data_IF_214188298526
#
_entry.id   IF_214188298526
#
_cell.length_a   1.000
_cell.length_b   1.000
_cell.length_c   1.000
_cell.angle_alpha   90.00
_cell.angle_beta   90.00
_cell.angle_gamma   90.00
#
_symmetry.space_group_name_H-M   'P 1'
#
loop_
_entity.id
_entity.type
_entity.pdbx_description
1 polymer ?
#
# COMPACT_ATOMS: atom_id res chain seq x y z
N UNK A 1 11.41 -10.58 11.75
CA UNK A 1 10.18 -11.08 12.52
C UNK A 1 10.09 -12.29 12.92
N UNK A 2 11.14 -13.81 13.18
CA UNK A 2 11.45 -14.82 14.11
C UNK A 2 12.46 -14.27 15.27
N UNK A 3 13.66 -13.66 14.50
CA UNK A 3 14.79 -13.12 15.17
C UNK A 3 14.05 -12.04 15.94
N UNK A 4 13.68 -11.69 17.57
CA UNK A 4 13.82 -10.32 17.98
C UNK A 4 15.04 -9.86 18.12
N UNK A 5 15.35 -9.19 17.88
CA UNK A 5 16.08 -8.19 18.63
C UNK A 5 15.91 -6.51 18.30
N UNK A 6 16.79 -5.99 18.94
CA UNK A 6 17.10 -4.50 19.50
C UNK A 6 16.30 -3.65 17.45
N UNK A 7 17.21 -4.01 16.67
CA UNK A 7 17.23 -3.66 15.46
C UNK A 7 16.03 -3.58 14.64
N UNK A 8 15.45 -5.49 14.80
CA UNK A 8 14.25 -6.06 14.06
C UNK A 8 12.88 -4.95 15.05
N UNK A 9 12.98 -4.67 16.26
CA UNK A 9 12.24 -3.61 16.86
C UNK A 9 12.10 -2.51 16.06
N UNK A 10 13.39 -1.52 16.16
CA UNK A 10 13.63 -0.04 15.19
C UNK A 10 12.77 -0.41 13.93
N UNK A 11 13.21 -1.45 13.12
CA UNK A 11 12.87 -1.54 11.91
C UNK A 11 11.01 -1.48 11.81
N UNK A 12 10.52 -1.96 12.60
CA UNK A 12 9.02 -2.50 13.14
C UNK A 12 8.38 -1.26 13.26
N UNK A 13 9.19 -0.41 13.90
CA UNK A 13 8.44 0.88 14.74
C UNK A 13 8.61 2.03 13.48
N UNK A 14 9.58 1.84 12.91
CA UNK A 14 9.92 2.49 11.21
C UNK A 14 9.29 2.27 10.38
N UNK A 15 8.76 0.80 10.04
CA UNK A 15 7.75 0.41 8.80
C UNK A 15 6.25 1.39 9.43
N UNK A 16 5.72 1.64 10.24
CA UNK A 16 4.66 2.19 10.98
C UNK A 16 4.53 3.68 10.86
N UNK A 17 5.76 4.48 10.51
CA UNK A 17 5.82 5.80 10.85
C UNK A 17 5.18 6.51 9.85
N UNK A 18 5.37 6.07 8.41
CA UNK A 18 4.57 6.87 7.52
C UNK A 18 2.70 6.66 7.84
N UNK A 19 2.15 5.67 8.25
CA UNK A 19 0.58 5.24 8.51
C UNK A 19 0.00 5.95 9.47
N UNK A 20 0.94 6.39 10.33
CA UNK A 20 0.63 7.22 11.74
C UNK A 20 0.73 8.69 11.71
N UNK A 21 1.58 9.52 10.20
CA UNK A 21 1.58 10.80 10.27
C UNK A 21 0.61 10.76 9.19
N UNK A 22 -0.06 12.53 9.42
CA UNK A 22 -1.37 12.95 8.70
C UNK A 22 -1.06 12.87 7.35
N UNK A 23 -1.97 12.56 6.52
CA UNK A 23 -1.34 13.05 4.80
C UNK A 23 -1.06 13.89 4.23
N UNK A 24 -1.78 15.12 4.82
CA UNK A 24 -1.76 16.58 4.56
C UNK A 24 0.40 16.58 5.06
N UNK A 25 0.22 16.57 6.27
CA UNK A 25 1.78 16.41 6.62
C UNK A 25 2.79 15.48 5.83
N UNK A 26 2.04 14.57 5.38
CA UNK A 26 3.09 13.56 4.39
C UNK A 26 3.54 14.11 3.32
N UNK A 27 2.12 14.49 2.76
CA UNK A 27 2.33 15.31 1.73
C UNK A 27 2.96 16.83 1.38
N UNK A 28 3.04 17.62 2.53
CA UNK A 28 3.87 19.01 2.48
C UNK A 28 5.55 18.60 2.93
N UNK A 29 5.59 17.39 3.58
CA UNK A 29 7.07 16.78 3.60
C UNK A 29 7.75 16.34 2.14
N UNK A 30 6.71 15.76 1.39
CA UNK A 30 6.96 15.09 0.00
C UNK A 30 7.17 16.23 -0.84
N UNK A 31 6.55 17.31 -0.69
CA UNK A 31 6.46 18.32 -1.65
C UNK A 31 8.19 18.93 -1.11
N UNK A 32 8.20 19.36 -0.13
CA UNK A 32 10.09 20.18 0.40
C UNK A 32 11.03 19.45 0.09
N UNK A 33 10.63 18.10 -0.04
CA UNK A 33 11.73 16.84 -0.02
C UNK A 33 12.19 16.96 -1.42
N UNK A 34 10.92 16.63 -2.19
CA UNK A 34 11.36 16.09 -3.90
C UNK A 34 11.37 17.29 -4.64
N UNK A 35 11.14 18.87 -4.54
CA UNK A 35 10.77 20.28 -5.08
C UNK A 35 12.11 21.12 -5.67
N UNK A 36 13.10 20.38 -5.33
CA UNK A 36 14.60 20.58 -5.53
C UNK A 36 15.31 19.66 -6.01
N UNK A 37 16.87 19.63 -6.52
CA UNK A 37 17.70 19.15 -7.06
C UNK A 37 17.81 18.10 -5.36
N UNK A 38 18.47 16.83 -6.16
CA UNK A 38 18.36 16.02 -7.40
C UNK A 38 17.09 15.45 -7.55
N UNK A 39 16.04 15.82 -7.00
CA UNK A 39 15.10 15.53 -7.12
C UNK A 39 13.48 15.86 -7.46
N UNK A 40 13.68 16.67 -8.54
CA UNK A 40 12.70 17.14 -8.97
C UNK A 40 11.66 16.37 -9.33
N UNK A 41 10.73 15.91 -8.47
CA UNK A 41 9.16 15.34 -8.34
C UNK A 41 7.81 15.93 -8.77
N UNK A 42 8.07 17.20 -7.87
CA UNK A 42 7.16 18.29 -7.40
C UNK A 42 6.46 18.42 -9.10
N UNK A 43 4.94 18.21 -9.12
CA UNK A 43 4.04 18.35 -9.84
C UNK A 43 3.91 17.05 -10.87
N UNK A 44 4.85 15.92 -10.78
CA UNK A 44 4.57 15.26 -11.31
C UNK A 44 3.81 13.91 -10.78
N UNK A 45 3.26 12.74 -11.47
CA UNK A 45 2.58 11.86 -10.78
C UNK A 45 3.40 11.03 -9.92
N UNK A 46 4.74 10.68 -10.15
CA UNK A 46 5.69 9.91 -9.38
C UNK A 46 5.57 10.43 -7.98
N UNK A 47 5.65 11.68 -7.64
CA UNK A 47 5.32 11.77 -6.13
C UNK A 47 4.01 11.72 -5.75
N UNK A 48 3.29 11.63 -5.75
CA UNK A 48 2.01 11.10 -5.48
C UNK A 48 1.97 9.72 -5.28
N UNK A 49 2.38 9.21 -6.27
CA UNK A 49 2.51 7.26 -6.35
C UNK A 49 3.55 7.10 -5.32
N UNK A 50 4.35 7.60 -5.01
CA UNK A 50 5.92 7.43 -3.99
C UNK A 50 5.37 7.62 -2.75
N UNK A 51 4.45 9.13 -2.41
CA UNK A 51 3.86 9.64 -0.84
C UNK A 51 2.69 8.31 -0.77
N UNK A 52 1.59 7.79 -1.60
CA UNK A 52 0.60 6.87 -1.49
C UNK A 52 1.24 5.27 -1.09
N UNK A 53 2.24 5.03 -1.98
CA UNK A 53 3.05 3.43 -1.57
C UNK A 53 3.82 3.37 -0.41
N UNK A 54 4.57 5.08 -0.15
CA UNK A 54 5.34 4.91 1.33
C UNK A 54 3.91 4.45 2.93
N UNK A 55 2.90 5.56 2.62
CA UNK A 55 2.08 5.73 3.42
C UNK A 55 1.15 4.27 3.24
N UNK A 56 1.30 3.50 2.70
CA UNK A 56 0.56 2.24 2.62
C UNK A 56 0.81 1.22 2.77
N UNK A 57 2.45 1.01 2.23
CA UNK A 57 3.54 -0.05 2.88
C UNK A 57 3.38 -0.56 3.93
N UNK A 58 2.73 0.00 5.33
CA UNK A 58 2.39 -0.89 6.39
C UNK A 58 1.54 -1.67 6.46
N UNK A 59 0.55 -2.23 5.66
CA UNK A 59 -0.79 -2.94 5.81
C UNK A 59 -0.24 -4.19 4.85
N UNK A 60 0.75 -4.37 3.64
CA UNK A 60 1.38 -5.36 3.27
C UNK A 60 3.09 -5.82 4.13
N UNK A 61 3.31 -5.23 4.52
CA UNK A 61 4.14 -5.56 6.15
C UNK A 61 3.36 -5.94 6.74
N UNK A 62 2.59 -5.83 7.50
CA UNK A 62 1.75 -6.43 8.70
C UNK A 62 1.08 -7.51 8.56
N UNK A 63 0.29 -7.46 7.32
CA UNK A 63 -0.21 -8.70 6.80
C UNK A 63 0.88 -10.29 6.57
N UNK A 64 2.07 -9.54 5.16
CA UNK A 64 2.82 -10.70 5.40
C UNK A 64 3.56 -11.03 6.57
N UNK A 65 4.25 -10.17 7.82
CA UNK A 65 4.41 -10.71 9.04
C UNK A 65 3.26 -11.30 9.70
N UNK A 66 2.34 -11.12 9.82
CA UNK A 66 1.11 -12.24 10.13
C UNK A 66 1.29 -13.53 9.70
N UNK A 67 1.14 -13.66 8.66
CA UNK A 67 1.28 -15.09 7.95
C UNK A 67 2.85 -16.08 8.22
N UNK A 68 3.82 -15.17 7.90
CA UNK A 68 5.22 -15.64 8.80
C UNK A 68 4.98 -16.33 9.83
N UNK A 69 4.48 -15.39 11.00
CA UNK A 69 4.19 -16.35 12.17
C UNK A 69 3.28 -17.24 12.21
N UNK A 70 2.89 -17.69 11.39
CA UNK A 70 1.87 -19.04 11.20
C UNK A 70 2.89 -19.91 10.63
N UNK A 71 3.82 -19.81 9.58
CA UNK A 71 4.38 -20.59 8.91
C UNK A 71 5.46 -21.47 10.49
N UNK A 72 5.04 -23.01 10.44
CA UNK A 72 6.03 -23.58 11.12
C UNK A 72 7.49 -23.62 10.82
N UNK A 73 8.53 -22.83 11.79
CA UNK A 73 9.78 -22.84 11.26
C UNK A 73 10.33 -24.16 10.60
N UNK A 74 9.54 -25.34 11.28
CA UNK A 74 10.13 -26.91 10.74
C UNK A 74 10.11 -26.98 9.38
N UNK A 75 9.68 -26.08 8.74
CA UNK A 75 9.36 -26.34 7.31
C UNK A 75 10.65 -26.06 6.78
N UNK A 76 11.27 -24.77 6.91
CA UNK A 76 12.73 -24.13 6.70
C UNK A 76 13.67 -25.19 6.93
N UNK A 77 13.48 -25.17 8.14
CA UNK A 77 14.38 -26.71 8.79
C UNK A 77 14.86 -28.10 7.70
N UNK A 78 13.45 -28.59 7.58
CA UNK A 78 13.46 -29.77 6.96
C UNK A 78 13.72 -29.33 5.30
N UNK A 79 13.61 -28.18 4.93
CA UNK A 79 13.95 -27.79 3.52
C UNK A 79 15.88 -27.75 3.46
N UNK A 80 16.17 -26.95 4.74
CA UNK A 80 17.73 -27.10 4.64
C UNK A 80 18.42 -28.36 5.15
N UNK A 81 17.75 -29.14 5.58
CA UNK A 81 18.15 -30.27 6.10
C UNK A 81 18.54 -31.01 4.56
N UNK A 82 17.39 -31.42 3.56
CA UNK A 82 17.47 -31.51 2.44
C UNK A 82 18.50 -31.36 1.58
N UNK A 83 19.35 -30.08 2.07
CA UNK A 83 20.45 -29.56 1.06
C UNK A 83 20.02 -28.31 0.30
N UNK A 84 19.12 -27.84 0.22
CA UNK A 84 18.61 -26.34 -0.01
C UNK A 84 19.51 -25.50 1.23
N UNK A 85 20.35 -24.63 0.09
CA UNK A 85 20.34 -23.47 0.66
C UNK A 85 19.40 -22.01 0.80
N UNK A 86 19.51 -21.47 2.06
CA UNK A 86 18.86 -20.58 3.22
C UNK A 86 17.85 -19.71 2.30
N UNK A 87 18.34 -19.22 0.94
CA UNK A 87 18.37 -18.30 -0.17
C UNK A 87 17.36 -19.34 -0.99
N UNK A 88 17.85 -20.39 -1.12
CA UNK A 88 16.70 -21.18 -2.21
C UNK A 88 16.04 -21.16 -1.38
N UNK A 89 15.31 -21.85 -0.10
CA UNK A 89 14.57 -22.08 1.16
C UNK A 89 13.18 -20.61 0.88
N UNK A 90 14.31 -19.87 1.30
CA UNK A 90 13.20 -18.48 1.05
C UNK A 90 12.68 -18.11 0.11
N UNK A 91 13.29 -18.10 -1.36
CA UNK A 91 12.28 -17.74 -2.58
C UNK A 91 11.40 -18.88 -3.03
N UNK A 92 11.91 -19.98 -2.78
CA UNK A 92 11.11 -21.39 -3.28
C UNK A 92 9.79 -21.94 -2.38
N UNK A 93 10.14 -21.73 -0.72
CA UNK A 93 9.29 -21.87 0.07
C UNK A 93 8.60 -20.88 0.62
N UNK A 94 9.49 -19.73 1.55
CA UNK A 94 8.79 -18.99 2.62
C UNK A 94 7.98 -17.86 1.76
N UNK A 95 8.52 -17.37 0.50
CA UNK A 95 7.94 -16.22 -0.47
C UNK A 95 6.98 -16.48 -1.48
N UNK A 96 6.60 -17.72 -1.47
CA UNK A 96 5.23 -18.54 -2.13
C UNK A 96 4.31 -18.48 -1.01
N UNK A 97 4.29 -18.96 0.17
CA UNK A 97 3.70 -19.58 1.66
C UNK A 97 3.24 -17.90 2.14
N UNK A 98 3.91 -16.70 1.68
CA UNK A 98 3.72 -15.31 2.08
C UNK A 98 2.80 -14.61 1.24
N UNK A 99 2.18 -15.18 0.02
CA UNK A 99 1.51 -14.26 -1.12
C UNK A 99 0.64 -14.15 -0.49
N UNK A 100 -0.58 -15.43 0.00
CA UNK A 100 -1.97 -14.95 0.39
C UNK A 100 -2.03 -13.22 1.79
N UNK A 101 -0.61 -13.22 2.42
CA UNK A 101 -0.87 -12.12 3.09
C UNK A 101 -0.10 -11.10 2.50
N UNK A 102 0.76 -11.40 1.43
CA UNK A 102 0.66 -10.01 0.67
C UNK A 102 -0.36 -9.80 0.09
N UNK A 103 -0.78 -10.24 -0.80
CA UNK A 103 -2.14 -9.80 -1.47
C UNK A 103 -3.12 -9.56 -0.54
N UNK A 104 -3.61 -10.23 0.19
CA UNK A 104 -4.70 -9.64 1.86
C UNK A 104 -4.31 -8.36 1.84
N UNK A 105 -2.58 -7.89 2.05
CA UNK A 105 -2.29 -6.67 2.95
C UNK A 105 -2.22 -5.77 1.17
N UNK A 106 -2.20 -5.90 0.17
CA UNK A 106 -2.36 -5.13 -0.90
C UNK A 106 -3.75 -5.13 -1.41
N UNK A 107 -4.82 -5.77 -1.07
CA UNK A 107 -6.36 -5.58 -1.28
C UNK A 107 -6.50 -4.27 -0.41
N UNK A 108 -6.38 -4.48 1.31
CA UNK A 108 -6.41 -3.11 1.78
C UNK A 108 -5.70 -2.31 1.77
N UNK A 109 -4.11 -2.07 0.74
CA UNK A 109 -3.49 -0.54 0.90
C UNK A 109 -4.80 0.04 -0.24
N UNK A 110 -5.35 -1.28 -1.17
CA UNK A 110 -6.10 -0.59 -2.99
C UNK A 110 -7.22 0.14 -2.29
N UNK A 111 -7.90 -0.39 -1.13
CA UNK A 111 -8.91 -0.05 -0.70
C UNK A 111 -9.32 1.23 -0.07
N UNK A 112 -8.20 1.45 0.78
CA UNK A 112 -7.75 2.62 1.18
C UNK A 112 -6.97 3.99 0.53
N UNK A 113 -6.62 3.45 -0.61
CA UNK A 113 -5.36 4.39 -1.41
C UNK A 113 -6.66 5.25 -2.89
N UNK A 114 -7.72 3.61 -3.16
CA UNK A 114 -8.57 4.44 -4.28
C UNK A 114 -9.77 5.62 -3.88
N UNK A 115 -9.53 6.22 -2.31
CA UNK A 115 -10.36 7.03 -1.94
C UNK A 115 -9.42 7.89 -1.06
N UNK A 116 -7.91 7.97 -1.10
CA UNK A 116 -7.49 8.21 -0.82
C UNK A 116 -7.13 10.07 -1.20
N UNK A 117 -7.65 11.40 -0.28
CA UNK A 117 -7.17 12.60 -0.66
C UNK A 117 -6.77 13.76 -0.14
N UNK A 118 -6.07 13.34 1.63
CA UNK A 118 -5.33 13.83 2.47
C UNK A 118 -4.14 14.31 1.91
N UNK A 119 -3.50 13.48 1.50
CA UNK A 119 -1.95 13.64 0.20
C UNK A 119 -2.02 14.06 -0.74
N UNK A 120 -2.88 13.72 -1.46
CA UNK A 120 -3.21 13.85 -2.82
C UNK A 120 -3.64 15.27 -2.94
N UNK A 121 -4.61 16.16 -2.25
CA UNK A 121 -5.03 17.34 -2.22
C UNK A 121 -3.57 18.04 -1.66
N UNK A 122 -2.75 18.01 -1.59
CA UNK A 122 -1.24 18.83 -1.26
C UNK A 122 -0.55 18.05 -2.81
N UNK A 123 -0.17 17.31 -3.01
CA UNK A 123 0.79 17.18 -3.98
C UNK A 123 -0.30 17.32 -5.62
N UNK A 124 -1.42 17.13 -5.77
CA UNK A 124 -1.37 17.33 -7.03
C UNK A 124 -1.48 18.69 -8.04
N UNK A 125 -1.56 18.73 -9.33
CA UNK A 125 -1.48 19.87 -9.93
C UNK A 125 -2.25 19.43 -11.06
N UNK A 126 -3.02 20.45 -11.96
CA UNK A 126 -3.50 20.65 -13.11
C UNK A 126 -4.06 18.84 -13.59
N UNK A 127 -2.26 18.92 -14.27
CA UNK A 127 -2.08 17.74 -14.64
C UNK A 127 -2.18 16.37 -13.98
N UNK A 128 -1.95 16.14 -12.73
CA UNK A 128 -2.13 15.15 -12.06
C UNK A 128 -3.49 14.93 -11.07
N UNK A 129 -4.33 15.67 -11.29
CA UNK A 129 -5.50 15.43 -10.77
C UNK A 129 -6.06 14.39 -10.06
N UNK A 130 -6.30 13.55 -9.35
CA UNK A 130 -6.97 12.31 -8.96
C UNK A 130 -8.61 12.55 -9.03
N UNK A 131 -9.15 11.47 -9.46
CA UNK A 131 -10.87 11.61 -9.12
C UNK A 131 -11.01 11.80 -7.68
N UNK A 132 -10.90 11.65 -7.02
CA UNK A 132 -11.29 12.29 -5.24
C UNK A 132 -10.92 13.61 -5.33
N UNK A 133 -9.69 13.96 -5.45
CA UNK A 133 -9.39 15.63 -6.03
C UNK A 133 -10.48 16.33 -6.70
N UNK A 134 -10.75 15.82 -7.88
CA UNK A 134 -11.77 16.22 -8.63
C UNK A 134 -13.17 16.47 -7.93
N UNK A 135 -13.30 15.30 -7.46
CA UNK A 135 -14.80 15.27 -6.13
C UNK A 135 -14.60 16.61 -4.90
N UNK A 136 -13.43 16.51 -4.54
CA UNK A 136 -13.39 17.65 -3.22
C UNK A 136 -13.65 19.19 -3.95
N UNK A 137 -12.95 19.26 -5.22
CA UNK A 137 -12.63 20.41 -6.23
C UNK A 137 -14.14 20.91 -6.48
N UNK A 138 -14.97 20.12 -6.45
CA UNK A 138 -16.31 20.32 -7.56
C UNK A 138 -17.30 20.44 -5.71
N UNK A 139 -16.99 19.85 -4.99
CA UNK A 139 -17.86 20.55 -3.66
C UNK A 139 -17.54 21.92 -3.05
N UNK A 140 -16.28 22.28 -3.05
CA UNK A 140 -15.80 23.15 -2.89
C UNK A 140 -16.67 24.18 -3.80
N UNK A 141 -16.70 23.98 -4.53
CA UNK A 141 -17.05 25.09 -5.88
C UNK A 141 -18.77 25.31 -5.84
N UNK A 142 -19.32 24.64 -4.86
CA UNK A 142 -20.69 24.04 -4.79
C UNK A 142 -21.55 23.23 -6.62
N UNK A 143 -20.51 22.91 -7.21
CA UNK A 143 -21.09 22.02 -8.14
C UNK A 143 -21.29 20.84 -7.70
N UNK A 144 -22.12 20.25 -7.10
CA UNK A 144 -22.63 18.93 -6.56
C UNK A 144 -23.29 18.31 -7.37
N UNK A 145 -23.41 18.45 -8.28
CA UNK A 145 -23.74 17.87 -9.90
C UNK A 145 -22.46 16.80 -10.36
N UNK A 146 -21.39 17.43 -10.67
CA UNK A 146 -20.36 16.88 -11.09
C UNK A 146 -19.92 16.21 -10.03
N UNK A 147 -20.00 16.74 -8.74
CA UNK A 147 -19.60 16.08 -7.55
C UNK A 147 -20.21 14.51 -7.85
N UNK A 148 -21.06 14.21 -7.39
CA UNK A 148 -22.06 13.31 -7.72
C UNK A 148 -21.68 12.20 -8.69
N UNK A 149 -21.41 13.03 -9.71
CA UNK A 149 -21.20 12.02 -11.54
C UNK A 149 -19.39 11.60 -11.05
N UNK A 150 -18.83 12.38 -10.80
CA UNK A 150 -17.48 11.98 -10.12
C UNK A 150 -17.35 10.63 -8.87
N UNK A 151 -17.92 11.16 -8.31
CA UNK A 151 -18.01 9.80 -7.06
C UNK A 151 -18.92 8.84 -7.57
N UNK A 152 -19.69 8.83 -8.51
CA UNK A 152 -20.48 7.79 -9.48
C UNK A 152 -18.98 6.50 -9.62
N UNK A 153 -18.53 7.50 -10.58
CA UNK A 153 -17.26 6.72 -11.29
C UNK A 153 -16.24 6.24 -10.28
N UNK A 154 -15.96 6.99 -9.49
CA UNK A 154 -14.87 6.33 -8.62
C UNK A 154 -15.55 5.05 -7.81
N UNK A 155 -16.92 5.24 -7.33
CA UNK A 155 -17.31 3.98 -7.06
C UNK A 155 -17.42 2.68 -7.68
N UNK A 156 -17.79 2.94 -8.79
CA UNK A 156 -18.20 1.76 -10.22
C UNK A 156 -16.71 1.34 -10.36
N UNK A 157 -15.48 2.34 -10.10
CA UNK A 157 -14.33 1.68 -10.53
C UNK A 157 -13.83 1.05 -9.26
N UNK A 158 -14.35 1.71 -8.38
CA UNK A 158 -13.57 0.72 -7.11
C UNK A 158 -14.23 -0.73 -6.57
N UNK A 159 -15.57 -0.56 -6.66
CA UNK A 159 -16.26 -2.09 -7.29
C UNK A 159 -15.98 -2.51 -8.43
N UNK A 160 -15.43 -2.57 -9.36
CA UNK A 160 -15.08 -3.46 -10.65
C UNK A 160 -13.72 -3.47 -10.71
N UNK A 161 -12.65 -2.63 -10.01
CA UNK A 161 -11.31 -3.02 -9.19
C UNK A 161 -11.79 -4.30 -8.21
N UNK A 162 -12.11 -3.88 -7.36
CA UNK A 162 -12.14 -5.12 -6.24
C UNK A 162 -12.60 -6.59 -6.55
N UNK A 163 -13.38 -6.25 -7.66
CA UNK A 163 -14.38 -7.56 -7.96
C UNK A 163 -13.03 -8.16 -9.09
N UNK A 164 -12.08 -7.75 -10.14
CA UNK A 164 -10.74 -7.95 -10.65
C UNK A 164 -9.71 -8.78 -9.76
N UNK A 165 -9.62 -7.81 -8.77
CA UNK A 165 -8.90 -8.52 -7.72
C UNK A 165 -9.14 -9.57 -6.53
N UNK A 166 -10.17 -10.04 -6.43
CA UNK A 166 -10.95 -11.48 -5.95
C UNK A 166 -10.60 -12.33 -6.85
N UNK A 167 -11.09 -11.79 -8.17
CA UNK A 167 -11.25 -12.65 -9.21
C UNK A 167 -9.33 -13.54 -9.36
N UNK A 168 -8.68 -12.71 -9.47
CA UNK A 168 -7.36 -12.58 -9.55
C UNK A 168 -6.67 -13.31 -8.39
N UNK A 169 -6.92 -13.23 -7.61
CA UNK A 169 -6.66 -13.55 -6.09
C UNK A 169 -6.79 -14.95 -5.95
N UNK A 170 -7.95 -15.57 -6.38
CA UNK A 170 -8.33 -16.70 -6.24
C UNK A 170 -9.08 -17.05 -4.81
N UNK A 171 -10.24 -17.45 -5.22
CA UNK A 171 -11.13 -17.69 -3.97
C UNK A 171 -10.97 -18.68 -2.72
N UNK A 172 -9.43 -18.76 -2.54
CA UNK A 172 -9.05 -20.13 -2.35
C UNK A 172 -9.26 -19.96 -0.46
N UNK A 173 -9.58 -18.37 -0.07
CA UNK A 173 -9.27 -18.26 1.42
C UNK A 173 -10.15 -17.22 1.70
N UNK A 174 -11.42 -17.66 1.48
CA UNK A 174 -12.65 -16.54 1.64
C UNK A 174 -13.11 -17.89 2.76
N UNK A 175 -13.05 -18.91 2.90
CA UNK A 175 -13.83 -19.62 3.88
C UNK A 175 -13.40 -19.40 5.55
N UNK A 176 -14.24 -18.39 5.88
CA UNK A 176 -14.26 -18.36 7.05
C UNK A 176 -14.97 -19.56 7.92
#
# INVERSE_FOLDING_TARGET
VRKRSPLTSVLDVLTMFPYIIPGSVLGISFLYAFNGPPFLLGGTVLIIVFSLSIRRMPYTIRSSTAIIGQISPSIEEASISLGASQIKTFLRITIPMMLPGVLSGAIMSWITLISELSSSVILYTSKTMTLTVAIYSEVIRSNFGNAAAYSTILTLTSILSLLIFFRVSGSRDLSI
#
